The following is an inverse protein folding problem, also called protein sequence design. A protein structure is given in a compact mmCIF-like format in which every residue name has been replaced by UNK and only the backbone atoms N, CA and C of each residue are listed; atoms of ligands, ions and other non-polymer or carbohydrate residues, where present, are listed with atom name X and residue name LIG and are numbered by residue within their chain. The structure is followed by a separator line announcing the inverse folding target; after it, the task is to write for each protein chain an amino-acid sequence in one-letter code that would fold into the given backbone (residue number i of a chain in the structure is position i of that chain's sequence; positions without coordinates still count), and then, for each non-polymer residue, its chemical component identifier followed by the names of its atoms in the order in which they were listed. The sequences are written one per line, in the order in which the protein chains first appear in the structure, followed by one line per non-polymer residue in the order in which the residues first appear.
data_IF_868559006104
#
_entry.id   IF_868559006104
#
_cell.length_a   1.000
_cell.length_b   1.000
_cell.length_c   1.000
_cell.angle_alpha   90.00
_cell.angle_beta   90.00
_cell.angle_gamma   90.00
#
_symmetry.space_group_name_H-M   'P 1'
#
loop_
_entity.id
_entity.type
_entity.pdbx_description
1 polymer ?
#
# COMPACT_ATOMS: atom_id res chain seq x y z
N UNK A 1 31.35 0.40 -11.18
CA UNK A 1 32.54 1.60 -11.06
C UNK A 1 32.51 2.69 -11.41
N UNK A 2 32.38 3.39 -12.72
CA UNK A 2 32.69 4.37 -12.94
C UNK A 2 31.53 5.31 -12.83
N UNK A 3 30.08 5.34 -12.26
CA UNK A 3 29.56 5.68 -11.58
C UNK A 3 29.45 6.19 -10.47
N UNK A 4 30.32 5.73 -9.58
CA UNK A 4 30.91 5.77 -8.15
C UNK A 4 32.26 6.95 -8.16
N UNK A 5 32.97 7.28 -9.57
CA UNK A 5 33.96 8.07 -9.83
C UNK A 5 34.07 9.15 -8.65
N UNK A 6 32.92 10.08 -8.30
CA UNK A 6 33.40 11.19 -6.90
C UNK A 6 33.63 10.61 -5.99
N UNK A 7 33.20 9.23 -5.15
CA UNK A 7 33.49 8.80 -3.88
C UNK A 7 35.48 7.81 -3.96
N UNK A 8 35.04 7.51 -2.74
CA UNK A 8 36.55 7.68 -2.03
C UNK A 8 37.13 5.85 -3.02
N UNK A 9 38.02 5.81 -2.89
CA UNK A 9 38.69 4.31 -3.79
C UNK A 9 38.17 3.43 -2.87
N UNK A 10 38.29 3.78 -1.34
CA UNK A 10 38.07 2.70 -1.07
C UNK A 10 36.63 1.89 -0.42
N UNK A 11 35.45 3.30 -0.66
CA UNK A 11 34.18 2.98 -1.36
C UNK A 11 33.39 2.35 -2.07
N UNK A 12 34.13 2.65 -3.48
CA UNK A 12 34.23 2.08 -4.73
C UNK A 12 34.58 0.67 -4.86
N UNK A 13 35.56 0.11 -4.01
CA UNK A 13 35.86 -1.25 -4.29
C UNK A 13 35.01 -2.34 -3.25
N UNK A 14 34.99 -1.35 -1.85
CA UNK A 14 33.67 -2.17 -1.12
C UNK A 14 32.62 -2.53 -1.87
N UNK A 15 32.14 -1.44 -2.28
CA UNK A 15 30.88 -1.36 -3.17
C UNK A 15 30.75 -2.29 -4.54
N UNK A 16 31.33 -2.50 -5.11
CA UNK A 16 31.94 -3.19 -6.27
C UNK A 16 32.02 -4.46 -6.10
N UNK A 17 33.01 -4.67 -5.18
CA UNK A 17 33.39 -6.27 -4.26
C UNK A 17 32.09 -6.96 -3.91
N UNK A 18 31.17 -6.06 -3.04
CA UNK A 18 29.99 -6.73 -2.67
C UNK A 18 28.96 -7.63 -3.49
N UNK A 19 29.00 -5.91 -4.62
CA UNK A 19 28.16 -6.29 -5.61
C UNK A 19 28.41 -7.81 -6.93
N UNK A 20 29.27 -7.71 -6.95
CA UNK A 20 30.32 -9.30 -7.37
C UNK A 20 29.92 -10.35 -6.87
N UNK A 21 29.74 -10.26 -5.56
CA UNK A 21 29.65 -11.63 -4.51
C UNK A 21 28.34 -11.46 -3.93
N UNK A 22 27.22 -10.46 -4.21
CA UNK A 22 26.02 -11.00 -3.60
C UNK A 22 25.12 -10.12 -4.77
N UNK A 23 24.26 -11.23 -5.28
CA UNK A 23 22.97 -10.63 -6.40
C UNK A 23 22.21 -9.63 -6.39
N UNK A 24 21.77 -9.78 -4.90
CA UNK A 24 20.70 -8.84 -4.99
C UNK A 24 20.95 -7.89 -4.39
N UNK A 25 22.38 -7.44 -4.03
CA UNK A 25 22.92 -6.31 -3.63
C UNK A 25 22.74 -5.59 -4.93
N UNK A 26 23.94 -6.15 -6.01
CA UNK A 26 23.60 -5.65 -7.35
C UNK A 26 22.48 -5.34 -7.56
N UNK A 27 21.63 -6.46 -7.88
CA UNK A 27 20.22 -5.54 -8.16
C UNK A 27 19.47 -4.38 -7.70
N UNK A 28 20.02 -3.84 -6.39
CA UNK A 28 19.95 -2.42 -5.37
C UNK A 28 20.82 -1.60 -6.74
N UNK A 29 22.22 -1.95 -6.32
CA UNK A 29 23.24 -1.00 -6.97
C UNK A 29 23.23 -0.70 -8.31
N UNK A 30 22.42 -2.00 -9.17
CA UNK A 30 22.63 -1.67 -10.54
C UNK A 30 21.23 -0.28 -11.27
N UNK A 31 20.64 -0.05 -10.06
CA UNK A 31 19.85 1.36 -10.20
C UNK A 31 20.43 2.28 -10.07
N UNK A 32 20.98 3.33 -11.06
CA UNK A 32 21.37 4.52 -11.03
C UNK A 32 21.39 5.13 -9.39
N UNK A 33 19.85 5.65 -9.00
CA UNK A 33 18.98 6.70 -8.30
C UNK A 33 20.08 6.04 -6.68
N UNK A 34 19.37 4.48 -6.43
CA UNK A 34 19.75 3.61 -5.62
C UNK A 34 21.35 3.54 -5.21
N UNK A 35 21.98 3.59 -6.62
CA UNK A 35 23.69 3.57 -6.37
C UNK A 35 24.08 4.77 -5.42
N UNK A 36 23.46 5.92 -6.17
CA UNK A 36 23.83 7.03 -5.72
C UNK A 36 23.34 7.64 -3.94
N UNK A 37 22.49 6.40 -3.48
CA UNK A 37 21.81 6.45 -2.32
C UNK A 37 23.09 6.03 -1.23
N UNK A 38 23.57 4.22 -1.42
CA UNK A 38 24.11 3.45 -1.27
C UNK A 38 25.89 4.17 -0.79
N UNK A 39 26.17 4.84 -2.26
CA UNK A 39 27.31 5.41 -1.94
C UNK A 39 27.14 6.65 -0.94
N UNK A 40 26.17 7.36 -0.61
CA UNK A 40 26.07 8.81 0.43
C UNK A 40 25.98 8.33 1.75
N UNK A 41 25.44 6.52 1.85
CA UNK A 41 25.16 6.38 3.03
C UNK A 41 26.20 5.50 3.24
N UNK A 42 26.92 5.22 2.33
CA UNK A 42 27.92 3.78 2.86
C UNK A 42 28.80 4.28 4.11
N UNK A 43 29.45 5.07 4.43
CA UNK A 43 30.42 5.37 5.75
C UNK A 43 29.32 6.24 6.90
N UNK A 44 28.60 6.85 6.61
CA UNK A 44 27.43 7.19 7.28
C UNK A 44 26.88 6.63 8.32
N UNK A 45 26.52 5.36 7.97
CA UNK A 45 25.63 4.57 8.25
C UNK A 45 25.88 3.26 8.49
N UNK A 46 27.46 2.90 7.95
CA UNK A 46 28.18 1.79 8.18
C UNK A 46 27.64 0.73 7.22
N UNK A 47 26.92 0.80 6.72
CA UNK A 47 26.26 0.21 5.61
C UNK A 47 27.41 -1.14 5.24
N UNK A 48 28.44 -1.34 5.32
CA UNK A 48 29.13 -2.87 4.96
C UNK A 48 29.51 -3.33 6.58
N UNK A 49 28.93 -2.91 8.00
CA UNK A 49 28.48 -3.93 8.49
C UNK A 49 27.16 -4.57 8.79
N UNK A 50 26.20 -4.13 7.70
CA UNK A 50 24.55 -4.71 7.89
C UNK A 50 24.11 -5.30 6.52
N UNK A 51 25.45 -5.70 5.85
CA UNK A 51 24.99 -6.67 4.39
C UNK A 51 24.10 -7.51 4.26
N UNK A 52 24.36 -8.60 5.87
CA UNK A 52 22.83 -9.71 5.35
C UNK A 52 21.62 -8.39 5.15
N UNK A 53 21.45 -7.63 5.76
CA UNK A 53 19.87 -7.43 6.31
C UNK A 53 19.93 -6.09 4.99
N UNK A 54 20.47 -5.91 3.75
CA UNK A 54 20.45 -5.00 3.16
C UNK A 54 19.65 -5.10 2.02
N UNK A 55 18.26 -4.73 1.94
CA UNK A 55 17.14 -4.86 1.53
C UNK A 55 17.17 -3.26 0.77
N UNK A 56 15.95 -3.30 -0.66
CA UNK A 56 16.10 -2.15 -0.95
C UNK A 56 14.95 -1.06 -0.45
N UNK A 57 14.49 -1.64 0.60
CA UNK A 57 13.17 -0.92 1.46
C UNK A 57 14.36 -0.39 2.91
N UNK A 58 15.39 -1.21 3.11
CA UNK A 58 16.45 -0.62 3.82
C UNK A 58 17.30 0.64 3.68
N UNK A 59 17.54 -0.03 2.53
CA UNK A 59 18.17 1.36 2.12
C UNK A 59 17.42 2.79 1.76
N UNK A 60 15.76 2.73 1.03
CA UNK A 60 15.34 3.64 1.18
C UNK A 60 15.05 4.12 2.39
N UNK A 61 14.69 3.53 3.75
CA UNK A 61 14.42 3.67 5.07
C UNK A 61 15.73 4.70 5.16
N UNK A 62 16.80 4.11 5.09
CA UNK A 62 18.11 5.08 5.57
C UNK A 62 17.92 6.54 4.87
N UNK A 63 17.53 6.33 3.87
CA UNK A 63 17.82 7.62 3.01
C UNK A 63 16.88 8.87 3.01
N UNK A 64 15.68 8.14 3.69
CA UNK A 64 14.56 9.15 4.15
C UNK A 64 14.75 9.46 5.75
N UNK A 65 15.39 8.86 6.58
CA UNK A 65 15.90 9.16 7.72
C UNK A 65 16.97 10.12 7.89
N UNK A 66 18.17 9.72 6.68
CA UNK A 66 18.50 10.76 6.40
C UNK A 66 18.32 12.22 5.87
N UNK A 67 17.25 11.91 4.99
CA UNK A 67 16.78 13.19 4.67
C UNK A 67 16.07 14.04 5.81
N UNK A 68 15.36 13.67 6.67
CA UNK A 68 14.46 14.24 7.71
C UNK A 68 15.67 14.76 8.82
N UNK A 69 16.96 13.81 9.04
CA UNK A 69 17.84 14.43 9.95
C UNK A 69 18.58 15.73 9.39
N UNK A 70 18.61 15.98 8.18
CA UNK A 70 19.46 16.86 7.46
C UNK A 70 18.25 17.96 7.74
N UNK A 71 17.36 18.00 7.48
CA UNK A 71 16.29 18.89 7.47
C UNK A 71 16.07 19.42 8.93
N UNK A 72 16.09 18.74 10.14
CA UNK A 72 15.82 18.87 11.55
C UNK A 72 17.45 19.71 11.92
N UNK A 73 18.06 19.13 11.48
CA UNK A 73 19.88 19.95 11.62
C UNK A 73 19.69 21.16 11.31
N UNK A 74 18.63 21.61 9.98
CA UNK A 74 18.60 22.85 9.47
C UNK A 74 17.54 23.93 10.73
N UNK A 75 16.45 23.29 10.99
CA UNK A 75 15.70 23.49 11.90
C UNK A 75 16.47 24.65 13.36
N UNK A 76 17.30 23.09 14.18
CA UNK A 76 18.20 23.45 15.07
C UNK A 76 18.91 25.00 14.90
N UNK A 77 19.11 25.65 13.88
CA UNK A 77 19.80 26.82 13.53
C UNK A 77 19.16 27.81 12.74
N UNK A 78 18.01 27.41 12.53
CA UNK A 78 17.02 28.64 11.56
C UNK A 78 15.29 28.65 12.36
N UNK A 79 15.16 28.04 12.98
CA UNK A 79 13.93 27.91 13.88
C UNK A 79 12.84 28.50 12.71
N UNK A 80 12.75 27.51 12.08
CA UNK A 80 11.59 27.87 10.91
C UNK A 80 10.56 27.07 10.65
N UNK A 81 11.17 25.61 10.83
CA UNK A 81 9.77 24.37 10.59
C UNK A 81 9.66 23.96 11.92
N UNK A 82 8.02 23.76 11.81
CA UNK A 82 7.67 23.48 12.92
C UNK A 82 7.31 21.96 12.84
N UNK A 83 8.01 20.97 12.33
CA UNK A 83 7.40 19.52 12.60
C UNK A 83 9.18 18.85 13.00
N UNK A 84 8.36 18.49 13.69
CA UNK A 84 9.82 17.13 14.01
C UNK A 84 9.42 15.73 13.11
N UNK A 85 10.50 15.18 13.37
CA UNK A 85 10.54 14.56 12.30
C UNK A 85 9.76 12.83 12.05
N UNK A 86 9.08 12.73 12.75
CA UNK A 86 7.77 11.97 12.76
C UNK A 86 7.06 12.50 12.05
N UNK A 87 6.09 13.61 12.33
CA UNK A 87 5.61 13.97 11.82
C UNK A 87 5.98 14.66 10.25
N UNK A 88 7.06 14.35 10.21
CA UNK A 88 7.45 14.74 8.27
C UNK A 88 7.25 13.28 7.79
N UNK A 89 7.58 12.42 8.30
CA UNK A 89 7.28 10.53 8.20
C UNK A 89 5.85 10.71 8.09
N UNK A 90 5.06 11.18 9.12
CA UNK A 90 3.20 11.30 8.52
C UNK A 90 3.07 11.82 7.45
N UNK A 91 3.37 13.42 7.03
CA UNK A 91 2.95 13.88 6.26
C UNK A 91 3.71 13.48 4.80
N UNK A 92 5.06 12.79 4.48
CA UNK A 92 5.58 12.31 3.20
C UNK A 92 4.48 10.95 3.26
N UNK A 93 4.37 10.11 4.33
CA UNK A 93 3.65 8.69 4.39
C UNK A 93 1.97 9.06 3.05
N UNK A 94 1.83 10.37 4.03
CA UNK A 94 -0.06 10.79 3.26
C UNK A 94 0.30 11.37 2.00
N UNK A 95 1.50 12.11 1.66
CA UNK A 95 1.65 12.44 0.37
C UNK A 95 1.79 11.54 -0.30
N UNK A 96 2.47 10.34 -0.36
CA UNK A 96 3.09 8.88 -1.12
C UNK A 96 1.58 8.38 -1.45
N UNK A 97 0.96 7.94 -0.31
CA UNK A 97 -0.30 7.39 -0.24
C UNK A 97 -1.51 8.00 -0.95
N UNK A 98 -1.66 9.42 -1.05
CA UNK A 98 -2.54 9.94 -1.80
C UNK A 98 -2.57 9.90 -3.26
N UNK A 99 -0.52 9.89 -3.86
CA UNK A 99 -0.14 10.41 -4.92
C UNK A 99 -0.48 8.63 -5.68
N UNK A 100 0.07 7.49 -4.81
CA UNK A 100 -0.04 6.39 -5.58
C UNK A 100 -1.36 6.08 -6.01
N UNK A 101 -2.25 5.93 -5.32
CA UNK A 101 -3.59 5.94 -4.81
C UNK A 101 -4.13 6.42 -5.97
N UNK A 102 -3.82 7.82 -6.59
CA UNK A 102 -4.59 8.52 -7.53
C UNK A 102 -3.85 8.11 -8.97
N UNK A 103 -2.55 7.30 -8.93
CA UNK A 103 -1.60 7.25 -10.18
C UNK A 103 -0.67 8.46 -10.56
N UNK A 104 -0.60 9.32 -9.88
CA UNK A 104 -0.05 10.51 -10.11
C UNK A 104 1.67 11.06 -9.53
N UNK A 105 2.30 11.14 -10.62
CA UNK A 105 3.81 11.10 -10.83
C UNK A 105 3.66 12.86 -10.00
N UNK A 106 3.43 13.72 -10.70
CA UNK A 106 3.25 15.15 -9.62
C UNK A 106 1.96 15.39 -9.06
N UNK A 107 1.93 16.39 -8.42
CA UNK A 107 0.62 16.57 -7.21
C UNK A 107 0.86 18.08 -7.42
N UNK A 108 0.13 18.98 -7.66
CA UNK A 108 -0.08 20.49 -7.57
C UNK A 108 -0.08 21.28 -6.72
N UNK A 109 0.59 22.12 -6.44
CA UNK A 109 0.49 23.06 -4.84
C UNK A 109 -0.69 22.89 -4.36
N UNK A 110 -1.95 23.52 -5.05
CA UNK A 110 -3.04 23.20 -4.35
C UNK A 110 -3.48 21.97 -3.90
N UNK A 111 -3.97 20.94 -4.89
CA UNK A 111 -3.85 19.87 -4.13
C UNK A 111 -3.34 18.75 -2.98
N UNK A 112 -1.58 19.45 -3.12
CA UNK A 112 -0.82 19.13 -1.59
C UNK A 112 -1.65 20.00 -0.85
N UNK A 113 -1.71 21.31 -0.62
CA UNK A 113 -1.91 22.44 0.16
C UNK A 113 -3.30 21.34 1.04
N UNK A 114 -4.34 21.41 0.02
CA UNK A 114 -5.84 20.70 0.93
C UNK A 114 -5.41 19.31 1.05
N UNK A 115 -4.26 18.47 0.94
CA UNK A 115 -3.96 17.38 1.65
C UNK A 115 -3.78 17.66 3.00
N UNK A 116 -2.87 18.33 2.53
CA UNK A 116 -1.73 18.90 4.06
C UNK A 116 -2.79 19.33 5.49
N UNK A 117 -3.97 19.88 4.69
CA UNK A 117 -5.42 20.23 5.44
C UNK A 117 -6.11 19.21 6.26
N UNK A 118 -6.29 18.31 5.42
CA UNK A 118 -6.86 17.71 5.85
C UNK A 118 -6.19 16.40 6.47
N UNK A 119 -4.45 16.23 6.60
CA UNK A 119 -3.43 15.34 7.10
C UNK A 119 -3.65 16.11 8.72
N UNK A 120 -3.74 17.51 9.15
CA UNK A 120 -3.53 17.92 10.08
C UNK A 120 -4.90 17.89 10.61
N UNK A 121 -5.90 17.85 10.14
CA UNK A 121 -7.30 17.28 10.79
C UNK A 121 -7.53 15.93 11.31
N UNK A 122 -7.04 14.98 10.38
CA UNK A 122 -6.94 13.68 10.99
C UNK A 122 -6.18 13.56 11.87
N UNK A 123 -4.56 14.18 11.95
CA UNK A 123 -3.28 14.08 13.00
C UNK A 123 -3.26 13.63 14.20
N UNK A 124 -3.16 11.79 14.55
CA UNK A 124 -3.66 11.82 15.90
C UNK A 124 -2.22 12.35 16.94
N UNK A 125 -2.81 12.73 18.34
CA UNK A 125 -1.61 12.86 18.97
C UNK A 125 -0.66 12.16 19.72
N UNK A 126 -0.32 11.03 19.04
CA UNK A 126 0.38 10.16 19.22
C UNK A 126 1.83 10.17 18.02
N UNK A 127 1.22 10.80 17.16
CA UNK A 127 2.51 10.96 15.92
C UNK A 127 3.71 11.64 16.79
N UNK A 128 3.15 12.73 17.27
CA UNK A 128 4.51 13.78 18.03
C UNK A 128 5.03 12.92 19.19
N UNK A 129 4.77 12.14 19.64
CA UNK A 129 5.40 11.23 20.79
C UNK A 129 6.23 10.35 19.94
N UNK A 130 6.04 9.97 19.24
CA UNK A 130 7.26 8.76 17.99
C UNK A 130 8.55 9.22 18.14
N UNK A 131 9.46 8.15 18.12
CA UNK A 131 10.45 8.42 18.26
C UNK A 131 11.17 9.43 17.76
N UNK A 132 12.16 10.40 17.79
CA UNK A 132 12.83 11.58 16.86
C UNK A 132 13.87 10.90 16.57
N UNK A 133 14.74 11.27 15.64
CA UNK A 133 15.63 11.35 15.04
C UNK A 133 16.89 12.15 15.29
N UNK A 134 16.35 13.31 16.25
CA UNK A 134 17.28 14.39 16.94
C UNK A 134 16.77 14.45 18.39
N UNK A 135 18.13 15.06 19.06
CA UNK A 135 17.60 15.38 20.21
C UNK A 135 16.84 16.70 20.10
N UNK A 136 15.79 16.99 21.35
CA UNK A 136 14.98 17.92 21.66
C UNK A 136 14.05 18.27 20.63
N UNK A 137 13.29 17.44 19.59
CA UNK A 137 12.36 17.53 18.86
C UNK A 137 11.08 18.51 19.78
N UNK A 138 10.14 18.83 19.13
CA UNK A 138 8.83 19.32 20.00
C UNK A 138 8.03 18.02 20.16
N UNK A 139 7.76 17.27 21.45
CA UNK A 139 6.93 16.44 21.76
C UNK A 139 5.37 16.81 21.42
N UNK A 140 5.22 18.05 21.90
CA UNK A 140 3.50 18.66 22.18
C UNK A 140 3.01 18.06 20.73
N UNK A 141 1.73 17.58 21.01
CA UNK A 141 0.60 17.67 19.54
C UNK A 141 0.69 18.19 19.10
N UNK A 142 1.10 18.17 17.69
CA UNK A 142 1.18 18.99 16.15
C UNK A 142 -0.05 19.81 16.56
N UNK A 143 -1.57 19.36 16.63
CA UNK A 143 -3.22 20.57 16.85
C UNK A 143 -2.95 21.74 17.58
N UNK A 144 -2.20 21.13 18.78
CA UNK A 144 -2.06 22.27 20.16
C UNK A 144 -1.35 22.96 19.85
N UNK A 145 0.03 22.47 18.89
CA UNK A 145 0.98 23.87 18.59
C UNK A 145 0.25 24.45 17.55
N UNK A 146 -0.49 24.01 16.63
CA UNK A 146 -1.34 24.45 15.79
C UNK A 146 -2.09 25.75 15.91
N UNK A 147 -2.97 25.11 17.11
CA UNK A 147 -3.65 26.19 17.78
C UNK A 147 -3.77 27.44 18.36
N UNK A 148 -4.58 28.26 18.22
CA UNK A 148 -4.78 29.93 18.67
C UNK A 148 -5.00 29.53 20.21
N UNK A 149 -3.98 29.97 21.01
CA UNK A 149 -4.96 30.19 22.84
C UNK A 149 -6.69 30.79 22.69
N UNK A 150 -6.47 31.84 22.02
CA UNK A 150 -7.51 33.16 22.14
C UNK A 150 -8.40 32.56 21.22
N UNK A 151 -8.43 31.82 20.06
CA UNK A 151 -9.84 31.56 19.76
C UNK A 151 -10.29 29.98 19.75
N UNK A 152 -8.75 29.56 20.01
CA UNK A 152 -9.33 27.60 19.66
C UNK A 152 -9.62 27.45 18.93
N UNK A 153 -8.98 28.00 17.66
CA UNK A 153 -8.94 27.46 16.08
C UNK A 153 -7.53 27.51 15.66
N UNK A 154 -7.48 26.70 14.46
CA UNK A 154 -6.02 26.84 13.58
C UNK A 154 -5.37 28.23 13.42
N UNK A 155 -3.87 28.40 13.70
CA UNK A 155 -3.54 29.29 13.85
C UNK A 155 -3.47 29.31 11.82
N UNK A 156 -3.44 30.48 10.85
CA UNK A 156 -3.52 30.14 9.53
C UNK A 156 -1.72 30.17 9.21
N UNK A 157 -1.54 31.20 9.76
CA UNK A 157 0.42 31.23 9.90
C UNK A 157 1.22 29.92 10.46
N UNK A 158 0.68 29.84 11.35
CA UNK A 158 1.39 28.25 11.64
C UNK A 158 1.29 26.80 10.84
N UNK A 159 -0.07 27.25 10.60
CA UNK A 159 -0.49 26.31 9.10
C UNK A 159 0.16 26.09 8.37
N UNK A 160 0.54 27.02 7.22
CA UNK A 160 1.42 27.52 6.44
C UNK A 160 2.96 27.58 6.37
N UNK A 161 3.09 27.65 7.69
CA UNK A 161 5.00 27.17 8.31
C UNK A 161 4.79 25.23 8.22
N UNK A 162 3.67 24.68 8.45
CA UNK A 162 3.81 23.29 8.29
C UNK A 162 3.41 23.25 6.72
N UNK A 163 2.94 23.24 5.85
CA UNK A 163 2.50 23.89 4.22
C UNK A 163 4.01 23.80 4.16
N UNK A 164 4.65 24.76 4.34
CA UNK A 164 6.20 25.26 4.20
C UNK A 164 7.21 24.19 4.11
N UNK A 165 7.26 23.05 5.45
CA UNK A 165 8.37 22.12 5.78
C UNK A 165 7.61 20.98 4.89
N UNK A 166 6.27 20.53 4.81
CA UNK A 166 6.04 19.58 3.91
C UNK A 166 6.52 19.63 2.77
N UNK A 167 6.92 21.25 2.06
CA UNK A 167 7.50 21.29 0.60
C UNK A 167 8.85 21.08 0.80
N UNK A 168 9.34 21.53 1.98
CA UNK A 168 10.99 21.71 1.80
C UNK A 168 11.48 20.46 2.51
N UNK A 169 11.29 19.63 2.64
CA UNK A 169 11.10 18.57 3.57
C UNK A 169 12.63 17.70 2.98
N UNK A 170 12.71 17.95 1.64
CA UNK A 170 14.20 17.43 0.78
C UNK A 170 13.05 16.18 0.30
N UNK A 171 12.51 15.32 0.24
CA UNK A 171 11.97 14.66 -0.70
C UNK A 171 11.24 14.95 -1.49
N UNK A 172 10.55 15.83 -1.39
CA UNK A 172 9.94 16.40 -2.81
C UNK A 172 10.93 17.72 -3.24
N UNK A 173 10.36 17.67 -4.80
CA UNK A 173 11.16 18.31 -5.51
C UNK A 173 10.17 19.56 -6.52
N UNK A 174 10.24 20.98 -7.18
CA UNK A 174 9.63 21.26 -8.14
C UNK A 174 9.93 20.71 -8.96
N UNK A 175 8.54 20.48 -10.12
CA UNK A 175 8.81 19.72 -11.37
C UNK A 175 8.74 21.04 -12.32
N UNK A 176 10.10 21.16 -12.92
CA UNK A 176 10.75 21.82 -14.00
C UNK A 176 9.73 21.95 -15.13
N UNK A 177 8.95 20.42 -15.04
CA UNK A 177 8.04 20.94 -16.55
C UNK A 177 6.76 21.35 -16.02
N UNK A 178 6.08 21.64 -15.18
CA UNK A 178 5.43 22.37 -14.26
C UNK A 178 5.26 22.95 -13.48
N UNK A 179 5.63 24.37 -13.72
CA UNK A 179 5.69 25.64 -12.42
C UNK A 179 4.80 25.44 -11.59
N UNK A 180 4.88 25.19 -10.01
CA UNK A 180 3.82 25.15 -8.99
C UNK A 180 3.10 23.69 -8.74
N UNK A 181 3.88 22.70 -9.18
CA UNK A 181 3.86 21.48 -9.24
C UNK A 181 4.87 20.37 -8.54
N UNK A 182 4.86 19.53 -7.64
CA UNK A 182 5.90 18.76 -6.70
C UNK A 182 5.50 17.82 -7.20
N UNK A 183 7.00 17.13 -7.21
CA UNK A 183 7.17 15.61 -7.21
C UNK A 183 8.28 15.04 -6.58
N UNK A 184 8.09 13.83 -5.89
CA UNK A 184 9.11 12.98 -5.60
C UNK A 184 10.82 13.03 -5.91
N UNK A 185 11.41 13.71 -5.42
CA UNK A 185 12.49 13.27 -6.11
C UNK A 185 13.14 12.26 -6.84
N UNK A 186 12.90 11.02 -6.72
CA UNK A 186 12.50 10.12 -7.13
C UNK A 186 11.14 9.11 -7.00
N UNK A 187 10.58 8.48 -8.17
CA UNK A 187 9.41 7.84 -7.92
C UNK A 187 9.69 6.73 -6.71
N UNK A 188 10.87 6.06 -6.86
CA UNK A 188 10.64 4.68 -6.07
C UNK A 188 10.64 5.51 -3.99
N UNK A 189 10.85 6.54 -3.99
CA UNK A 189 10.59 7.23 -2.12
C UNK A 189 8.79 6.87 -2.19
N UNK A 190 8.27 7.63 -3.12
CA UNK A 190 6.63 7.63 -3.10
C UNK A 190 6.40 6.38 -2.95
N UNK A 191 6.58 5.26 -3.77
CA UNK A 191 6.21 3.62 -4.02
C UNK A 191 6.77 3.22 -2.51
N UNK A 192 8.09 3.36 -2.17
CA UNK A 192 8.34 3.13 -0.81
C UNK A 192 7.84 3.27 0.72
N UNK A 193 7.33 4.88 0.91
CA UNK A 193 7.01 5.66 1.60
C UNK A 193 5.06 5.07 1.18
N UNK A 194 5.06 4.73 0.35
CA UNK A 194 3.16 4.29 0.50
C UNK A 194 3.44 2.58 1.17
N UNK A 195 4.21 2.28 0.63
CA UNK A 195 4.70 0.50 1.02
C UNK A 195 4.78 0.43 2.61
N UNK A 196 5.59 1.58 3.32
CA UNK A 196 5.66 1.50 4.19
C UNK A 196 4.22 1.85 5.42
N UNK A 197 3.30 2.86 4.70
CA UNK A 197 2.19 3.09 5.66
C UNK A 197 1.06 1.46 5.38
N UNK A 198 1.10 0.90 4.18
CA UNK A 198 0.61 -0.03 4.14
C UNK A 198 1.22 -1.29 4.89
N UNK A 199 2.36 -1.18 5.40
CA UNK A 199 3.31 -2.35 6.25
C UNK A 199 2.65 -2.08 7.31
N UNK A 200 2.78 -0.91 7.65
CA UNK A 200 2.55 0.07 9.15
C UNK A 200 0.91 -0.85 9.63
N UNK A 201 0.05 -0.82 8.57
CA UNK A 201 -1.52 -0.93 8.92
C UNK A 201 -1.50 -2.23 8.80
N UNK A 202 -1.21 -2.78 8.21
CA UNK A 202 -0.88 -4.51 8.13
C UNK A 202 -0.53 -5.48 9.66
N UNK A 203 1.13 -4.88 9.90
CA UNK A 203 1.47 -5.14 11.04
C UNK A 203 0.52 -4.36 12.41
N UNK A 204 0.86 -3.43 12.52
CA UNK A 204 -0.06 -2.88 13.80
C UNK A 204 -1.05 -2.22 13.36
N UNK A 205 -2.92 -3.52 13.33
CA UNK A 205 -3.87 -3.19 12.95
C UNK A 205 -4.63 -1.86 13.93
N UNK A 206 -3.74 -1.54 14.90
CA UNK A 206 -4.38 -0.49 15.68
C UNK A 206 -3.18 1.03 15.28
N UNK A 207 -2.34 1.03 14.46
CA UNK A 207 -1.46 2.32 14.29
C UNK A 207 -2.20 2.98 14.01
N UNK A 208 -2.32 4.31 15.10
CA UNK A 208 -3.18 5.76 14.74
C UNK A 208 -2.88 6.59 13.40
N UNK A 209 -1.02 6.18 13.31
CA UNK A 209 -0.59 6.70 12.20
C UNK A 209 -0.84 6.19 11.06
N UNK A 210 -0.75 5.29 10.53
CA UNK A 210 -1.51 4.51 9.09
C UNK A 210 -2.88 4.80 9.07
N UNK A 211 -3.85 4.51 9.96
CA UNK A 211 -5.04 4.36 9.57
C UNK A 211 -5.41 6.09 9.56
N UNK A 212 -4.42 7.37 9.94
CA UNK A 212 -4.64 8.65 10.08
C UNK A 212 -4.76 8.97 8.34
N UNK A 213 -3.57 8.13 8.14
CA UNK A 213 -3.29 8.84 6.58
C UNK A 213 -4.16 7.92 5.35
N UNK A 214 -4.54 6.81 5.44
CA UNK A 214 -5.32 6.13 4.63
C UNK A 214 -6.86 6.59 4.41
N UNK A 215 -7.22 6.95 6.04
CA UNK A 215 -8.46 7.98 6.14
C UNK A 215 -8.55 9.51 5.59
N UNK A 216 -7.43 10.00 5.77
CA UNK A 216 -7.17 11.50 5.13
C UNK A 216 -7.46 11.37 3.70
N UNK A 217 -6.38 10.34 3.30
CA UNK A 217 -5.89 10.05 1.87
C UNK A 217 -7.48 9.64 0.88
N UNK A 218 -8.22 8.77 1.41
CA UNK A 218 -9.24 8.09 0.86
C UNK A 218 -8.62 6.87 -0.02
N UNK A 219 -7.37 6.30 0.92
CA UNK A 219 -6.24 5.23 -0.02
C UNK A 219 -7.24 4.37 0.24
N UNK A 220 -7.11 3.12 -0.21
CA UNK A 220 -7.72 1.48 -0.28
C UNK A 220 -6.03 0.84 -0.26
N UNK A 221 -5.69 0.16 0.93
CA UNK A 221 -5.00 -0.88 0.83
C UNK A 221 -4.71 -1.68 -0.13
N UNK A 222 -5.79 -2.20 -0.53
CA UNK A 222 -5.61 -3.29 -2.06
C UNK A 222 -5.22 -2.52 -3.28
N UNK A 223 -5.44 -1.49 -3.34
CA UNK A 223 -4.68 -0.27 -4.28
C UNK A 223 -3.66 -0.33 -4.38
N UNK A 224 -2.41 -0.80 -3.42
CA UNK A 224 -1.03 -1.39 -3.59
C UNK A 224 -0.60 -2.62 -4.67
N UNK A 225 -1.65 -3.17 -4.85
CA UNK A 225 -1.33 -4.45 -6.02
C UNK A 225 -1.34 -4.00 -7.24
N UNK A 226 -1.66 -2.78 -8.09
CA UNK A 226 -1.46 -1.94 -8.93
C UNK A 226 0.50 -1.44 -8.92
N UNK A 227 0.47 -1.45 -8.25
CA UNK A 227 2.15 -0.96 -8.45
C UNK A 227 2.95 -1.83 -7.73
N UNK A 228 3.86 -2.28 -8.80
CA UNK A 228 4.67 -3.55 -8.48
C UNK A 228 5.85 -3.68 -7.75
N UNK A 229 6.13 -2.06 -7.87
CA UNK A 229 7.20 -1.72 -7.25
C UNK A 229 7.03 -1.60 -5.47
N UNK A 230 5.99 -0.81 -4.90
CA UNK A 230 5.37 -0.92 -3.93
C UNK A 230 5.45 -1.71 -3.53
N UNK A 231 4.62 -3.10 -4.27
CA UNK A 231 4.69 -4.40 -3.55
C UNK A 231 5.68 -4.80 -3.28
N UNK A 232 7.07 -4.68 -3.94
CA UNK A 232 8.00 -5.23 -3.94
C UNK A 232 8.77 -4.62 -2.46
N UNK A 233 8.49 -3.51 -2.12
CA UNK A 233 8.88 -2.66 -1.04
C UNK A 233 8.25 -3.42 0.27
N UNK A 234 6.79 -3.69 0.03
CA UNK A 234 5.75 -4.18 1.10
C UNK A 234 6.03 -5.07 1.80
N UNK A 235 6.21 -6.10 0.93
CA UNK A 235 6.99 -7.75 0.72
C UNK A 235 8.45 -7.62 1.98
N UNK A 236 9.34 -6.68 1.43
CA UNK A 236 10.26 -6.63 2.50
C UNK A 236 10.64 -5.76 3.68
N UNK A 237 9.53 -5.01 3.96
CA UNK A 237 9.04 -4.34 4.95
C UNK A 237 8.75 -5.56 6.13
N UNK A 238 7.41 -6.42 5.01
CA UNK A 238 6.51 -7.36 6.04
C UNK A 238 7.68 -8.28 6.78
N UNK A 239 8.72 -8.43 5.86
CA UNK A 239 9.65 -9.36 6.29
C UNK A 239 10.78 -9.04 7.65
N UNK A 240 11.08 -7.65 7.53
CA UNK A 240 11.95 -6.90 8.35
C UNK A 240 11.47 -6.65 9.64
N UNK A 241 10.06 -6.38 9.78
CA UNK A 241 9.23 -5.94 11.03
C UNK A 241 9.35 -7.52 11.93
N UNK A 242 9.13 -8.62 11.09
CA UNK A 242 9.40 -10.02 12.07
C UNK A 242 10.88 -10.65 12.25
N UNK A 243 11.59 -9.60 11.86
CA UNK A 243 13.15 -9.73 12.37
C UNK A 243 13.48 -9.04 13.79
N UNK A 244 12.68 -7.75 14.49
CA UNK A 244 12.80 -6.90 14.92
C UNK A 244 12.40 -7.63 16.30
N UNK A 245 10.66 -7.92 16.19
CA UNK A 245 9.84 -9.25 16.96
C UNK A 245 10.66 -10.49 17.62
N UNK A 246 11.05 -11.07 15.99
CA UNK A 246 11.76 -12.38 16.53
C UNK A 246 13.14 -12.69 16.96
N UNK A 247 14.11 -10.74 16.92
CA UNK A 247 15.48 -11.34 17.13
C UNK A 247 15.36 -10.81 18.91
N UNK A 248 14.20 -10.43 19.53
CA UNK A 248 14.09 -10.71 21.12
C UNK A 248 14.07 -12.47 21.83
N UNK A 249 13.57 -13.03 20.75
CA UNK A 249 13.02 -14.21 21.01
C UNK A 249 14.32 -15.13 20.22
N UNK A 250 14.95 -15.49 21.16
CA UNK A 250 16.25 -16.60 21.11
C UNK A 250 16.94 -17.23 20.09
N UNK A 251 18.48 -16.72 19.69
CA UNK A 251 18.87 -17.19 19.22
C UNK A 251 19.44 -18.60 19.18
N UNK A 252 18.51 -19.08 19.01
CA UNK A 252 19.34 -21.00 19.33
C UNK A 252 17.82 -21.64 19.16
N UNK A 253 16.80 -21.21 18.74
CA UNK A 253 15.94 -22.25 18.09
C UNK A 253 15.98 -22.51 16.89
N UNK A 254 15.88 -24.51 16.84
CA UNK A 254 15.95 -25.02 15.74
C UNK A 254 14.41 -24.95 15.09
N UNK A 255 14.33 -23.98 14.59
CA UNK A 255 12.93 -23.88 13.52
C UNK A 255 13.26 -24.36 12.09
N UNK A 256 13.36 -24.57 11.41
CA UNK A 256 13.63 -25.17 9.90
C UNK A 256 13.27 -23.78 9.16
N UNK A 257 14.17 -22.83 8.39
CA UNK A 257 13.66 -22.42 7.47
C UNK A 257 12.46 -22.19 6.85
N UNK A 258 11.83 -23.55 6.60
CA UNK A 258 10.43 -23.81 6.61
C UNK A 258 9.59 -23.28 7.23
N UNK A 259 9.23 -23.53 8.64
CA UNK A 259 8.58 -23.31 9.78
C UNK A 259 8.26 -22.03 10.11
N UNK A 260 9.47 -20.94 10.14
CA UNK A 260 9.17 -19.69 10.27
C UNK A 260 8.88 -19.22 9.18
N UNK A 261 8.85 -19.96 7.18
CA UNK A 261 7.71 -19.41 6.39
C UNK A 261 6.09 -19.80 6.36
N UNK A 262 6.30 -21.14 7.06
CA UNK A 262 5.19 -21.05 7.54
C UNK A 262 4.24 -20.43 8.06
N UNK A 263 4.66 -20.02 9.24
CA UNK A 263 4.42 -19.13 10.26
C UNK A 263 4.19 -17.61 9.99
N UNK A 264 5.02 -16.95 9.11
CA UNK A 264 5.13 -15.77 8.49
C UNK A 264 3.55 -15.83 7.36
N UNK A 265 3.42 -16.58 6.45
CA UNK A 265 2.37 -16.91 5.88
C UNK A 265 1.09 -16.79 6.38
N UNK A 266 0.91 -17.40 7.71
CA UNK A 266 -0.10 -18.08 8.16
C UNK A 266 -0.72 -16.42 9.23
N UNK A 267 0.67 -15.50 9.71
CA UNK A 267 0.23 -14.54 10.14
C UNK A 267 -0.06 -13.47 9.35
N UNK A 268 0.49 -13.60 8.30
CA UNK A 268 0.25 -12.55 7.16
C UNK A 268 -1.15 -12.94 6.82
N UNK A 269 -1.67 -14.31 6.10
CA UNK A 269 -3.02 -14.76 6.06
C UNK A 269 -4.00 -14.23 7.38
N UNK A 270 -3.83 -14.65 8.33
CA UNK A 270 -4.54 -14.15 9.58
C UNK A 270 -4.84 -12.45 9.11
N UNK A 271 -3.43 -11.72 9.14
CA UNK A 271 -4.03 -10.24 8.92
C UNK A 271 -4.73 -9.71 7.66
N UNK A 272 -4.19 -10.08 6.71
CA UNK A 272 -5.22 -10.16 5.18
C UNK A 272 -6.46 -10.46 5.61
N UNK A 273 -6.77 -11.50 6.33
CA UNK A 273 -8.08 -12.06 5.74
C UNK A 273 -8.93 -11.51 7.63
N UNK A 274 -8.53 -11.93 8.44
CA UNK A 274 -9.02 -11.23 9.94
C UNK A 274 -9.41 -10.24 10.15
N UNK A 275 -9.90 -9.23 8.84
CA UNK A 275 -10.33 -7.96 8.94
C UNK A 275 -11.92 -8.17 8.98
N UNK A 276 -12.25 -9.53 8.76
CA UNK A 276 -13.76 -9.64 8.71
C UNK A 276 -13.79 -10.56 9.71
N UNK A 277 -14.73 -10.61 11.01
CA UNK A 277 -15.22 -11.63 11.49
C UNK A 277 -15.87 -12.68 11.24
N UNK A 278 -15.35 -13.92 10.02
CA UNK A 278 -16.52 -14.24 9.66
C UNK A 278 -16.37 -15.91 9.57
N UNK A 279 -15.90 -16.45 10.56
CA UNK A 279 -15.96 -18.12 10.34
C UNK A 279 -16.84 -18.76 10.32
N UNK A 280 -18.12 -18.16 10.27
CA UNK A 280 -19.63 -19.13 10.64
C UNK A 280 -20.23 -18.75 9.96
N UNK A 281 -20.46 -17.81 8.71
CA UNK A 281 -20.90 -17.37 7.40
C UNK A 281 -20.11 -18.19 6.65
N UNK A 282 -18.99 -18.47 6.75
CA UNK A 282 -18.28 -18.54 5.64
C UNK A 282 -18.20 -19.70 5.25
N UNK A 283 -18.58 -21.33 6.29
CA UNK A 283 -18.46 -22.49 6.56
C UNK A 283 -19.99 -22.53 5.23
N UNK A 284 -20.92 -22.11 5.80
CA UNK A 284 -22.33 -22.64 4.84
C UNK A 284 -22.50 -21.64 3.76
N UNK A 285 -21.66 -20.32 3.61
CA UNK A 285 -22.14 -19.85 1.96
C UNK A 285 -21.04 -20.54 1.13
N UNK A 286 -19.83 -21.24 1.21
CA UNK A 286 -18.72 -21.56 0.57
C UNK A 286 -19.33 -22.97 0.22
N UNK A 287 -20.24 -23.49 1.60
CA UNK A 287 -20.56 -24.95 0.73
C UNK A 287 -22.06 -24.44 -0.42
N UNK A 288 -22.67 -23.37 -0.34
CA UNK A 288 -23.73 -22.76 -1.30
C UNK A 288 -22.87 -22.59 -2.77
N UNK A 289 -21.52 -22.40 -2.48
CA UNK A 289 -20.83 -21.47 -3.82
C UNK A 289 -20.40 -22.41 -4.50
N UNK A 290 -19.74 -23.74 -3.31
CA UNK A 290 -19.06 -24.82 -4.08
C UNK A 290 -20.22 -25.78 -5.06
N UNK A 291 -21.40 -25.87 -4.06
CA UNK A 291 -22.36 -26.46 -5.21
C UNK A 291 -22.76 -25.53 -6.39
N UNK A 292 -22.49 -23.78 -6.39
CA UNK A 292 -23.10 -23.54 -7.88
C UNK A 292 -21.76 -23.56 -8.70
N UNK A 293 -20.53 -23.48 -8.05
CA UNK A 293 -19.31 -23.26 -8.69
C UNK A 293 -18.66 -24.38 -9.78
N UNK A 294 -19.31 -25.42 -9.68
CA UNK A 294 -19.38 -26.55 -10.25
C UNK A 294 -20.29 -26.57 -11.52
N UNK A 295 -20.92 -25.75 -11.36
CA UNK A 295 -21.19 -25.18 -12.87
C UNK A 295 -20.35 -24.18 -14.14
N UNK A 296 -19.85 -24.67 -14.72
CA UNK A 296 -18.69 -24.30 -15.74
C UNK A 296 -18.89 -22.86 -15.93
N UNK A 297 -19.92 -21.83 -16.05
CA UNK A 297 -20.42 -20.95 -16.47
C UNK A 297 -20.20 -19.83 -15.02
N UNK A 298 -18.76 -19.44 -15.31
CA UNK A 298 -18.37 -18.57 -13.83
C UNK A 298 -19.38 -17.69 -13.55
N UNK A 299 -18.34 -16.93 -12.44
CA UNK A 299 -19.37 -15.93 -11.36
C UNK A 299 -20.53 -14.63 -12.57
N UNK A 300 -19.76 -13.99 -13.06
CA UNK A 300 -19.95 -13.63 -14.47
C UNK A 300 -22.13 -13.99 -15.16
N UNK A 301 -21.81 -14.89 -15.07
CA UNK A 301 -22.57 -15.91 -15.81
C UNK A 301 -23.89 -16.34 -14.99
N UNK A 302 -24.00 -16.22 -13.32
CA UNK A 302 -24.88 -16.18 -12.55
C UNK A 302 -25.49 -15.36 -11.93
N UNK A 303 -24.54 -14.01 -12.32
CA UNK A 303 -25.36 -12.49 -11.63
C UNK A 303 -26.15 -12.02 -12.75
N UNK A 304 -25.68 -12.68 -14.67
CA UNK A 304 -26.26 -12.34 -15.53
C UNK A 304 -27.55 -13.61 -15.01
N UNK A 305 -27.33 -14.57 -15.00
CA UNK A 305 -29.02 -15.67 -15.31
C UNK A 305 -30.07 -15.00 -13.85
N UNK A 306 -29.40 -14.74 -12.79
CA UNK A 306 -30.19 -13.88 -11.39
C UNK A 306 -30.72 -12.74 -12.11
N UNK A 307 -30.20 -11.69 -12.87
CA UNK A 307 -30.74 -10.52 -13.45
C UNK A 307 -31.88 -11.27 -14.47
N UNK A 308 -31.23 -11.76 -15.45
CA UNK A 308 -32.43 -12.25 -16.20
C UNK A 308 -34.06 -12.86 -15.65
N UNK A 309 -33.99 -13.70 -14.89
CA UNK A 309 -35.11 -14.48 -14.11
C UNK A 309 -35.75 -13.41 -13.25
N UNK A 310 -35.01 -12.17 -12.50
CA UNK A 310 -35.55 -11.29 -12.15
C UNK A 310 -36.32 -10.13 -13.13
N UNK A 311 -35.77 -10.06 -13.55
CA UNK A 311 -36.24 -9.31 -15.40
C UNK A 311 -37.45 -9.84 -15.73
N UNK A 312 -37.77 -11.76 -15.83
CA UNK A 312 -38.80 -12.44 -16.30
C UNK A 312 -39.58 -12.44 -15.06
N UNK A 313 -39.61 -12.39 -14.04
CA UNK A 313 -40.43 -12.23 -12.77
C UNK A 313 -41.14 -10.85 -12.38
N UNK A 314 -40.06 -9.95 -12.88
CA UNK A 314 -40.68 -8.41 -12.86
C UNK A 314 -41.41 -8.18 -14.02
N UNK A 315 -41.37 -8.72 -15.12
CA UNK A 315 -42.29 -8.32 -16.53
C UNK A 315 -43.43 -9.27 -15.99
N UNK A 316 -43.52 -10.30 -15.68
CA UNK A 316 -44.68 -11.46 -15.41
C UNK A 316 -45.63 -10.40 -14.39
N UNK A 317 -45.31 -10.03 -13.53
CA UNK A 317 -45.67 -8.97 -12.09
C UNK A 317 -46.56 -8.09 -13.00
N UNK A 318 -45.82 -7.30 -14.00
CA UNK A 318 -46.35 -5.96 -14.60
C UNK A 318 -47.47 -6.57 -15.59
N UNK A 319 -47.22 -7.55 -16.10
CA UNK A 319 -48.54 -8.20 -17.60
C UNK A 319 -49.48 -8.23 -16.83
N UNK A 320 -49.10 -9.46 -15.20
CA UNK A 320 -50.60 -9.39 -14.46
C UNK A 320 -51.66 -8.31 -13.57
N UNK A 321 -50.76 -7.02 -13.83
CA UNK A 321 -51.43 -5.84 -13.35
C UNK A 321 -51.93 -5.20 -14.41
N UNK A 322 -51.43 -5.12 -15.20
CA UNK A 322 -51.92 -4.63 -16.70
C UNK A 322 -53.17 -4.97 -17.19
N UNK A 323 -53.21 -6.13 -17.30
CA UNK A 323 -53.81 -7.06 -17.90
C UNK A 323 -55.54 -7.57 -17.58
N UNK A 324 -55.41 -7.71 -16.09
CA UNK A 324 -56.52 -8.68 -14.98
C UNK A 324 -57.50 -7.41 -14.72
N UNK A 325 -56.60 -6.04 -14.64
CA UNK A 325 -57.67 -5.14 -14.60
C UNK A 325 -58.45 -5.00 -13.08
N UNK A 326 -58.76 -5.87 -12.28
CA UNK A 326 -58.80 -6.25 -10.74
C UNK A 326 -58.44 -7.06 -9.97
N UNK A 327 -57.35 -6.62 -9.87
CA UNK A 327 -56.72 -7.13 -8.30
C UNK A 327 -57.39 -6.32 -6.91
N UNK A 328 -57.35 -8.02 -5.86
CA UNK A 328 -58.38 -7.57 -4.95
C UNK A 328 -56.56 -7.24 -3.85
N UNK A 329 -57.44 -6.02 -3.25
CA UNK A 329 -56.50 -5.77 -1.74
C UNK A 329 -55.29 -6.88 -1.17
N UNK A 330 -55.74 -8.11 -1.72
CA UNK A 330 -54.86 -9.38 -1.02
C UNK A 330 -53.91 -9.66 -1.85
N UNK A 331 -54.13 -9.24 -2.79
CA UNK A 331 -53.28 -9.65 -4.30
C UNK A 331 -52.07 -8.52 -4.15
N UNK A 332 -52.67 -7.52 -4.13
CA UNK A 332 -51.59 -6.39 -4.23
C UNK A 332 -50.70 -6.30 -2.69
N UNK A 333 -51.00 -6.61 -2.03
CA UNK A 333 -50.54 -6.89 -0.58
C UNK A 333 -49.18 -8.31 -0.76
N UNK A 334 -49.63 -9.08 -1.42
CA UNK A 334 -49.21 -10.36 -1.81
C UNK A 334 -47.69 -9.51 -2.96
N UNK A 335 -47.90 -9.00 -4.00
CA UNK A 335 -47.43 -8.89 -4.59
C UNK A 335 -45.74 -7.17 -4.88
N UNK A 336 -46.55 -6.76 -3.19
CA UNK A 336 -45.40 -5.83 -2.81
C UNK A 336 -44.50 -6.16 -1.63
N UNK A 337 -45.54 -7.94 -1.26
CA UNK A 337 -44.13 -8.54 -0.34
C UNK A 337 -43.18 -9.24 -1.22
N UNK A 338 -43.61 -9.67 -2.50
CA UNK A 338 -42.79 -9.96 -3.18
C UNK A 338 -41.95 -9.33 -3.63
N UNK A 339 -42.09 -7.74 -4.30
CA UNK A 339 -41.02 -6.73 -4.70
C UNK A 339 -40.04 -6.97 -3.59
N UNK A 340 -40.80 -6.42 -2.13
CA UNK A 340 -39.63 -6.31 -1.14
C UNK A 340 -38.89 -7.35 -0.75
N UNK A 341 -39.31 -8.20 -1.00
CA UNK A 341 -38.09 -9.52 -0.76
C UNK A 341 -37.29 -9.95 -1.90
N UNK A 342 -37.38 -9.85 -3.08
CA UNK A 342 -36.61 -9.23 -4.33
C UNK A 342 -36.12 -8.54 -4.26
N UNK A 343 -36.54 -6.78 -3.84
CA UNK A 343 -35.12 -5.87 -3.14
C UNK A 343 -34.14 -6.62 -2.01
N UNK A 344 -34.71 -7.11 -0.70
CA UNK A 344 -33.86 -7.46 -0.01
C UNK A 344 -32.63 -8.53 -0.21
N UNK A 345 -33.62 -9.53 -1.30
CA UNK A 345 -32.26 -10.45 -2.14
C UNK A 345 -30.97 -9.39 -2.39
N UNK A 346 -31.52 -9.01 -3.71
CA UNK A 346 -31.01 -8.28 -4.61
C UNK A 346 -29.69 -7.19 -3.77
N UNK A 347 -30.22 -6.71 -2.69
CA UNK A 347 -28.92 -5.63 -1.72
C UNK A 347 -28.31 -6.62 -1.30
N UNK A 348 -28.23 -8.14 -0.97
CA UNK A 348 -27.80 -9.36 -0.18
C UNK A 348 -27.24 -9.87 -1.09
N UNK A 349 -27.47 -10.25 -2.06
CA UNK A 349 -26.48 -10.83 -3.31
C UNK A 349 -25.41 -9.46 -3.81
N UNK A 350 -25.58 -8.53 -3.63
CA UNK A 350 -24.61 -7.63 -4.55
C UNK A 350 -23.51 -7.09 -2.93
N UNK A 351 -24.45 -6.77 -2.11
CA UNK A 351 -23.08 -6.97 -0.56
C UNK A 351 -22.29 -8.44 -0.63
N UNK A 352 -22.27 -9.71 -0.94
CA UNK A 352 -22.04 -10.64 -1.06
C UNK A 352 -21.37 -10.84 -2.45
N UNK A 353 -21.71 -10.34 -3.28
CA UNK A 353 -20.72 -10.19 -4.52
C UNK A 353 -19.28 -9.05 -4.41
N UNK A 354 -19.77 -7.77 -3.98
CA UNK A 354 -18.30 -6.70 -2.92
C UNK A 354 -17.82 -7.72 -2.34
N UNK A 355 -18.38 -8.48 -1.27
CA UNK A 355 -17.49 -9.18 -0.36
C UNK A 355 -16.46 -10.18 -1.21
N UNK A 356 -16.74 -10.82 -2.03
CA UNK A 356 -16.41 -11.94 -2.71
C UNK A 356 -14.95 -11.02 -3.68
N UNK A 357 -15.96 -10.18 -4.50
CA UNK A 357 -14.20 -9.32 -5.12
C UNK A 357 -13.63 -8.65 -3.86
N UNK A 358 -13.43 -8.18 -2.66
CA UNK A 358 -12.78 -7.77 -2.08
C UNK A 358 -12.13 -9.19 -1.40
N UNK A 359 -12.17 -10.07 -0.94
CA UNK A 359 -11.67 -10.97 -0.65
C UNK A 359 -10.70 -11.28 -1.47
N UNK A 360 -10.85 -11.37 -3.55
CA UNK A 360 -10.26 -11.91 -4.67
C UNK A 360 -8.92 -11.17 -4.14
N UNK A 361 -9.14 -9.86 -4.54
CA UNK A 361 -8.46 -8.62 -4.69
C UNK A 361 -7.26 -8.96 -2.95
N UNK A 362 -7.69 -9.24 -1.93
CA UNK A 362 -6.75 -9.71 -0.97
C UNK A 362 -6.01 -11.06 -1.02
N UNK A 363 -6.26 -11.58 -1.54
CA UNK A 363 -6.04 -13.15 -1.66
C UNK A 363 -4.70 -13.01 -2.79
N UNK A 364 -5.12 -11.90 -3.67
CA UNK A 364 -4.32 -11.29 -5.26
C UNK A 364 -2.87 -10.85 -3.94
N UNK A 365 -3.03 -9.67 -3.72
CA UNK A 365 -2.14 -8.93 -2.30
C UNK A 365 -1.11 -10.12 -2.12
N UNK A 366 -1.93 -11.51 -1.11
CA UNK A 366 -1.37 -12.47 0.05
C UNK A 366 -0.52 -13.06 -1.53
N UNK A 367 -0.91 -13.43 -2.06
CA UNK A 367 -0.34 -14.25 -3.52
C UNK A 367 0.76 -13.85 -4.07
N UNK A 368 0.83 -12.34 -4.12
CA UNK A 368 1.66 -11.73 -5.20
C UNK A 368 2.95 -11.13 -3.66
N UNK A 369 2.88 -11.28 -2.50
CA UNK A 369 3.68 -11.23 -1.40
C UNK A 369 4.27 -12.46 -1.19
N UNK A 370 3.76 -13.75 -0.89
CA UNK A 370 3.98 -14.31 -0.60
C UNK A 370 4.85 -15.21 -2.17
N UNK A 371 4.83 -15.12 -3.43
CA UNK A 371 5.41 -15.04 -4.47
C UNK A 371 6.97 -14.55 -4.48
N UNK A 372 7.12 -13.15 -3.82
CA UNK A 372 7.79 -12.24 -3.71
C UNK A 372 8.50 -12.53 -2.45
N UNK A 373 8.32 -13.38 -1.80
CA UNK A 373 9.24 -13.83 -0.77
C UNK A 373 9.80 -14.91 -1.17
N UNK A 374 9.48 -15.44 -2.15
CA UNK A 374 9.56 -17.12 -2.37
C UNK A 374 8.91 -18.07 -1.41
N UNK A 375 8.20 -17.77 -1.10
CA UNK A 375 7.21 -18.50 -0.57
C UNK A 375 6.97 -20.22 -1.19
N UNK A 376 7.30 -21.33 -0.84
CA UNK A 376 6.96 -22.29 -1.77
C UNK A 376 5.61 -22.55 -1.57
N UNK A 377 4.76 -22.90 -2.83
CA UNK A 377 3.40 -23.44 -3.10
C UNK A 377 2.98 -24.41 -2.00
N UNK A 378 3.70 -25.22 -1.87
CA UNK A 378 3.71 -26.23 -0.79
C UNK A 378 2.87 -25.35 0.75
N UNK A 379 3.58 -24.75 0.96
CA UNK A 379 3.34 -23.58 2.50
C UNK A 379 2.17 -23.34 2.02
N UNK A 380 2.15 -22.42 0.94
CA UNK A 380 0.95 -21.55 0.58
C UNK A 380 -0.06 -22.19 0.70
N UNK A 381 -0.18 -23.47 0.10
CA UNK A 381 -1.48 -24.17 0.13
C UNK A 381 -1.51 -25.03 1.46
N UNK A 382 -0.78 -25.16 2.53
CA UNK A 382 -0.76 -25.65 3.75
C UNK A 382 -1.75 -24.03 4.84
N UNK A 383 -1.47 -22.84 4.23
CA UNK A 383 -1.84 -21.99 4.99
C UNK A 383 -2.99 -21.39 4.88
N UNK A 384 -3.35 -21.19 3.05
CA UNK A 384 -4.43 -21.01 3.08
C UNK A 384 -5.41 -22.13 3.56
N UNK A 385 -5.00 -22.68 3.25
CA UNK A 385 -5.67 -24.74 3.48
C UNK A 385 -6.78 -24.57 2.27
N UNK A 386 -6.94 -25.77 1.80
CA UNK A 386 -7.03 -26.17 0.96
C UNK A 386 -8.79 -25.97 1.16
N UNK A 387 -9.18 -25.65 2.53
CA UNK A 387 -10.45 -25.45 2.87
C UNK A 387 -11.53 -24.08 2.03
N UNK A 388 -10.69 -23.16 1.97
CA UNK A 388 -11.07 -21.95 1.23
C UNK A 388 -11.36 -22.01 -0.11
N UNK A 389 -10.27 -22.73 -0.92
CA UNK A 389 -10.60 -22.88 -2.26
C UNK A 389 -9.97 -24.14 -2.57
N UNK A 390 -11.13 -25.47 -2.30
CA UNK A 390 -10.62 -26.72 -2.22
C UNK A 390 -10.55 -27.31 -3.85
N UNK A 391 -11.50 -26.34 -4.97
CA UNK A 391 -10.65 -26.84 -6.03
C UNK A 391 -9.30 -26.34 -6.61
N UNK A 392 -8.48 -25.56 -5.95
CA UNK A 392 -7.45 -25.42 -6.49
C UNK A 392 -6.54 -25.93 -5.59
N UNK A 393 -6.69 -27.34 -5.16
CA UNK A 393 -5.78 -28.36 -4.44
C UNK A 393 -4.76 -29.29 -5.67
N UNK A 394 -3.33 -28.73 -5.35
CA UNK A 394 -2.62 -29.37 -6.44
C UNK A 394 -2.21 -28.17 -7.45
N UNK A 395 -2.74 -27.67 -7.29
CA UNK A 395 -2.61 -26.38 -8.77
C UNK A 395 -1.54 -25.35 -8.22
N UNK A 396 -0.38 -24.84 -9.28
CA UNK A 396 0.59 -24.00 -8.34
C UNK A 396 -0.23 -22.45 -8.48
N UNK A 397 0.35 -21.94 -7.44
CA UNK A 397 -0.20 -20.55 -7.12
C UNK A 397 -0.36 -19.77 -7.77
N UNK A 398 0.26 -19.51 -9.03
CA UNK A 398 0.68 -18.52 -9.99
C UNK A 398 -0.86 -18.17 -10.73
N UNK A 399 -1.69 -19.03 -10.56
CA UNK A 399 -3.25 -18.82 -11.41
C UNK A 399 -4.22 -17.70 -11.25
N UNK A 400 -3.45 -17.56 -9.49
CA UNK A 400 -4.37 -15.80 -9.31
C UNK A 400 -3.09 -14.37 -9.88
N UNK A 401 -1.87 -14.81 -10.35
CA UNK A 401 -1.57 -13.85 -11.07
C UNK A 401 -2.11 -13.39 -12.43
N UNK A 402 -2.22 -11.95 -12.73
CA UNK A 402 -2.31 -11.73 -14.52
C UNK A 402 -1.88 -12.36 -15.52
N UNK A 403 -2.31 -12.46 -16.54
CA UNK A 403 -1.38 -13.29 -17.22
C UNK A 403 0.01 -12.25 -17.85
N UNK A 404 -0.59 -10.87 -17.74
CA UNK A 404 1.33 -9.88 -17.72
C UNK A 404 1.94 -10.68 -16.67
N UNK A 405 1.81 -11.02 -15.85
CA UNK A 405 2.15 -11.30 -14.49
C UNK A 405 3.39 -12.71 -14.64
N UNK A 406 2.08 -13.77 -15.21
CA UNK A 406 2.06 -15.18 -15.44
C UNK A 406 3.88 -15.60 -16.40
N UNK A 407 3.80 -14.16 -17.60
CA UNK A 407 5.01 -14.19 -18.02
C UNK A 407 6.55 -13.51 -17.23
N UNK A 408 6.30 -13.39 -16.33
CA UNK A 408 7.21 -12.38 -15.64
C UNK A 408 7.92 -11.02 -16.67
N UNK A 409 7.31 -11.19 -17.53
CA UNK A 409 7.29 -9.90 -18.47
C UNK A 409 6.78 -8.49 -17.44
N UNK A 410 7.79 -8.18 -16.42
CA UNK A 410 7.34 -6.64 -16.31
C UNK A 410 8.00 -5.55 -17.13
N UNK A 411 7.11 -4.91 -18.06
CA UNK A 411 7.43 -3.97 -18.60
C UNK A 411 7.81 -2.94 -17.51
N UNK A 412 8.99 -2.81 -17.30
CA UNK A 412 9.64 -1.61 -16.72
C UNK A 412 9.38 -0.94 -18.40
N UNK A 413 8.74 -0.14 -18.29
CA UNK A 413 8.12 1.32 -19.13
C UNK A 413 9.60 2.40 -18.56
N UNK A 414 10.61 1.96 -19.41
CA UNK A 414 11.21 3.15 -19.46
C UNK A 414 10.98 4.81 -19.86
N UNK A 415 10.41 5.26 -18.87
CA UNK A 415 9.83 6.55 -19.23
C UNK A 415 10.77 7.47 -19.86
N UNK A 416 12.07 6.99 -19.93
CA UNK A 416 13.21 7.89 -20.72
C UNK A 416 13.07 7.87 -22.70
N UNK A 417 11.62 6.63 -22.97
CA UNK A 417 11.78 6.58 -24.40
C UNK A 417 10.77 7.72 -24.78
N UNK A 418 10.37 8.59 -24.35
CA UNK A 418 9.16 9.74 -25.21
C UNK A 418 9.71 11.13 -24.57
N UNK A 419 11.08 11.21 -25.46
CA UNK A 419 12.16 12.87 -25.70
C UNK A 419 12.09 12.78 -27.09
N UNK A 420 12.62 11.73 -27.91
CA UNK A 420 12.91 12.08 -29.22
C UNK A 420 11.08 12.62 -30.18
N UNK A 421 10.89 14.08 -29.62
CA UNK A 421 9.70 14.93 -30.36
C UNK A 421 11.27 15.96 -30.95
N UNK A 422 11.58 15.65 -32.44
CA UNK A 422 11.36 16.60 -33.48
C UNK A 422 12.59 17.76 -32.84
N UNK A 423 13.62 18.08 -33.17
CA UNK A 423 14.47 19.22 -33.71
C UNK A 423 14.36 19.30 -35.09
N UNK A 424 13.37 19.62 -35.59
CA UNK A 424 13.42 20.14 -37.15
C UNK A 424 13.26 21.65 -37.48
N UNK A 425 14.37 22.30 -38.08
CA UNK A 425 14.66 23.48 -38.59
C UNK A 425 14.22 24.93 -37.52
N UNK A 426 14.85 25.52 -37.66
CA UNK A 426 14.27 27.08 -37.86
C UNK A 426 16.21 27.57 -38.26
N UNK A 427 16.04 27.66 -39.54
CA UNK A 427 17.16 28.63 -39.65
C UNK A 427 16.15 29.88 -39.79
#
# INVERSE_FOLDING_TARGET
RTALREQEQSVRDQICALAEQNSRFYEIVSRPSLLHVVATLWEKEQLSEHIAHLTSAYVMRLFVQASYTRQGIKEEKYKFMPLNSSERAYFMGGVAAFMASKRLSTITARQLNGLIDKLIAAAPAAISKQISTMAREPDEPLRKRLTDPKTNSFDPVEVDRVKTDVRTSGLLVDDPATPGSFKFGHQSFMEYLYAEVVAEQLQHKASPRARAILTATTTDIDSIVKSPVSLSFLAELLTEGDQEVFGFLNPGSLYSESDEKELFAHRLYITTLNILGLKIVYGRMLAFLVTVSSYKGGLRSWAFIIFAFFGVSFISVIDTMLFDGKLSDVEVIGYLGIIIYILMLSIILMALFVFIFRIERRLQLWNHICVRLEIPDNVLHKVVGTHYLPWNRGQPFKYLLTDKERSGVFDIQDEDSNKEIKSDSAT
#
